data_IF_995863020970
#
_entry.id   IF_995863020970
#
_cell.length_a   1.000
_cell.length_b   1.000
_cell.length_c   1.000
_cell.angle_alpha   90.00
_cell.angle_beta   90.00
_cell.angle_gamma   90.00
#
_symmetry.space_group_name_H-M   'P 1'
#
loop_
_entity.id
_entity.type
_entity.pdbx_description
1 polymer ?
#
# COMPACT_ATOMS: atom_id res chain seq x y z
N UNK A 1 -18.10 0.97 -0.58
CA UNK A 1 -16.95 2.13 0.15
C UNK A 1 -17.71 3.60 0.35
N UNK A 2 -17.18 4.27 -1.06
CA UNK A 2 -17.79 5.60 -0.73
C UNK A 2 -18.53 6.04 0.00
N UNK A 3 -20.31 5.37 -0.34
CA UNK A 3 -21.22 5.81 0.85
C UNK A 3 -20.69 5.65 2.09
N UNK A 4 -20.10 4.89 2.58
CA UNK A 4 -19.46 4.62 3.82
C UNK A 4 -18.90 5.53 4.30
N UNK A 5 -17.70 5.99 3.39
CA UNK A 5 -17.01 7.22 3.68
C UNK A 5 -17.57 8.50 3.55
N UNK A 6 -19.00 8.48 2.77
CA UNK A 6 -19.47 10.09 2.76
C UNK A 6 -19.94 9.80 4.07
N UNK A 7 -20.85 9.03 4.68
CA UNK A 7 -21.20 9.23 6.15
C UNK A 7 -20.59 9.14 7.54
N UNK A 8 -19.23 9.86 7.17
CA UNK A 8 -18.34 9.88 8.11
C UNK A 8 -17.81 10.75 8.04
N UNK A 9 -17.99 12.00 6.35
CA UNK A 9 -17.02 13.45 6.22
C UNK A 9 -18.43 14.07 6.10
N UNK A 10 -18.45 15.59 6.29
CA UNK A 10 -18.94 16.38 6.04
C UNK A 10 -20.11 16.58 4.68
N UNK A 11 -21.33 16.87 5.08
CA UNK A 11 -22.95 17.00 3.47
C UNK A 11 -21.44 17.68 2.46
N UNK A 12 -20.93 19.16 2.74
CA UNK A 12 -20.42 19.76 1.17
C UNK A 12 -18.86 19.63 1.13
N UNK A 13 -18.20 18.17 1.91
CA UNK A 13 -16.89 17.65 1.61
C UNK A 13 -17.31 16.81 -0.06
N UNK A 14 -16.48 17.14 -1.09
CA UNK A 14 -16.60 15.72 -1.98
C UNK A 14 -15.28 14.66 -1.61
N UNK A 15 -15.80 13.76 -2.20
CA UNK A 15 -14.40 12.40 -2.43
C UNK A 15 -13.91 12.98 -4.24
N UNK A 16 -12.88 12.62 -4.24
CA UNK A 16 -12.13 12.62 -5.47
C UNK A 16 -11.76 11.44 -5.76
N UNK A 17 -11.21 10.66 -4.97
CA UNK A 17 -10.60 9.32 -4.90
C UNK A 17 -10.71 8.50 -3.86
N UNK A 18 -10.56 6.97 -4.47
CA UNK A 18 -10.78 6.31 -2.68
C UNK A 18 -9.61 5.14 -3.20
N UNK A 19 -8.94 4.93 -2.24
CA UNK A 19 -7.79 3.85 -2.60
C UNK A 19 -7.53 3.02 -1.40
N UNK A 20 -7.40 1.68 -1.72
CA UNK A 20 -6.74 0.77 -0.86
C UNK A 20 -5.32 0.26 -0.65
N UNK A 21 -4.71 0.88 0.77
CA UNK A 21 -3.83 1.11 0.71
C UNK A 21 -2.82 -0.33 1.93
N UNK A 22 -1.77 -0.48 2.43
CA UNK A 22 -1.32 -1.66 3.27
C UNK A 22 0.05 -0.55 4.31
N UNK A 23 0.11 -0.81 5.45
CA UNK A 23 1.00 -0.25 6.57
C UNK A 23 1.64 -0.86 6.49
N UNK A 24 3.14 -0.89 5.82
CA UNK A 24 4.25 -1.74 5.47
C UNK A 24 5.26 -1.44 6.70
N UNK A 25 5.61 -2.19 7.71
CA UNK A 25 6.46 -2.32 8.88
C UNK A 25 7.92 -1.38 8.42
N UNK A 26 8.38 -0.47 9.02
CA UNK A 26 9.62 0.39 8.51
C UNK A 26 10.83 -0.39 8.77
N UNK A 27 10.84 -1.57 8.78
CA UNK A 27 12.33 -2.44 8.82
C UNK A 27 13.28 -2.28 7.89
N UNK A 28 13.25 -1.58 6.85
CA UNK A 28 14.22 -1.11 5.71
C UNK A 28 15.01 0.03 6.02
N UNK A 29 15.13 0.58 7.16
CA UNK A 29 15.81 1.72 7.57
C UNK A 29 16.85 1.51 8.80
N UNK A 30 16.84 0.60 9.40
CA UNK A 30 17.78 0.33 10.38
C UNK A 30 18.89 -1.01 9.89
N UNK A 31 20.10 0.49 9.42
CA UNK A 31 21.05 0.40 8.94
C UNK A 31 22.44 -0.03 10.25
N UNK A 32 22.21 0.12 11.47
CA UNK A 32 22.62 -0.25 12.82
C UNK A 32 22.04 -1.36 13.34
N UNK A 33 23.47 -2.00 13.52
CA UNK A 33 23.35 -3.19 14.68
C UNK A 33 22.55 -4.54 13.80
N UNK A 34 23.79 -4.90 13.67
CA UNK A 34 24.30 -7.13 13.85
C UNK A 34 23.62 -7.50 15.28
N UNK A 35 22.43 -8.12 14.66
CA UNK A 35 22.52 -9.73 15.61
C UNK A 35 22.07 -10.74 14.64
N UNK A 36 22.79 -11.65 14.34
CA UNK A 36 22.48 -12.63 13.23
C UNK A 36 20.99 -13.60 13.63
N UNK A 37 19.93 -13.47 13.13
CA UNK A 37 18.97 -14.39 12.82
C UNK A 37 18.13 -14.12 11.52
N UNK A 38 18.77 -14.73 10.64
CA UNK A 38 18.26 -14.98 9.56
C UNK A 38 17.82 -13.97 8.54
N UNK A 39 18.34 -13.10 7.42
CA UNK A 39 18.02 -12.83 6.19
C UNK A 39 16.25 -12.98 6.08
N UNK A 40 15.68 -12.43 6.59
CA UNK A 40 14.48 -12.21 6.41
C UNK A 40 13.79 -10.87 5.84
N UNK A 41 13.87 -11.16 4.53
CA UNK A 41 13.76 -9.91 3.83
C UNK A 41 11.99 -9.78 4.41
N UNK A 42 12.01 -8.66 4.55
CA UNK A 42 10.04 -8.03 4.29
C UNK A 42 8.80 -9.20 3.70
N UNK A 43 8.42 -10.20 4.68
CA UNK A 43 7.49 -11.03 4.00
C UNK A 43 6.40 -10.01 3.46
N UNK A 44 6.20 -9.61 2.40
CA UNK A 44 5.70 -8.37 1.94
C UNK A 44 4.15 -9.03 1.61
N UNK A 45 4.16 -10.34 1.12
CA UNK A 45 3.09 -10.80 1.32
C UNK A 45 2.31 -11.15 2.56
N UNK A 46 2.81 -11.70 3.48
CA UNK A 46 2.60 -11.69 4.73
C UNK A 46 2.27 -10.42 4.98
N UNK A 47 2.78 -9.25 4.93
CA UNK A 47 1.73 -8.15 5.03
C UNK A 47 0.83 -7.44 4.70
N UNK A 48 0.70 -8.22 3.56
CA UNK A 48 -0.58 -7.64 2.03
C UNK A 48 -1.62 -8.46 2.97
N UNK A 49 -1.73 -9.28 3.24
CA UNK A 49 -2.57 -10.78 3.76
C UNK A 49 -3.24 -10.43 5.19
N UNK A 50 -2.38 -9.41 5.70
CA UNK A 50 -2.41 -9.37 7.15
C UNK A 50 -3.90 -7.78 6.84
N UNK A 51 -4.88 -8.48 7.70
CA UNK A 51 -6.56 -7.26 7.26
C UNK A 51 -6.32 -6.54 8.36
N UNK A 52 -4.65 -6.24 9.73
CA UNK A 52 -4.81 -5.47 10.07
C UNK A 52 -3.79 -4.18 10.21
N UNK A 53 -3.07 -4.48 8.80
CA UNK A 53 -2.24 -3.73 7.79
C UNK A 53 -3.27 -2.70 6.66
N UNK A 54 -4.10 -3.26 6.47
CA UNK A 54 -4.94 -2.86 5.51
C UNK A 54 -5.64 -0.99 6.19
N UNK A 55 -5.52 -0.21 4.96
CA UNK A 55 -6.28 1.29 5.24
C UNK A 55 -6.77 1.48 3.67
N UNK A 56 -8.07 2.59 3.98
CA UNK A 56 -8.51 3.18 2.94
C UNK A 56 -7.80 4.40 3.01
N UNK A 57 -7.27 5.17 2.01
CA UNK A 57 -7.24 6.30 1.83
C UNK A 57 -8.38 7.05 0.86
N UNK A 58 -8.76 8.00 1.41
CA UNK A 58 -9.52 9.26 0.20
C UNK A 58 -9.20 10.39 0.03
N UNK A 59 -9.14 10.93 -1.05
CA UNK A 59 -8.86 12.16 -1.59
C UNK A 59 -10.52 12.92 -1.21
N UNK A 60 -10.19 14.11 0.05
CA UNK A 60 -11.38 14.66 -0.07
C UNK A 60 -11.22 16.24 0.04
N UNK A 61 -11.97 16.81 -1.01
CA UNK A 61 -12.30 17.99 -1.16
C UNK A 61 -12.78 18.80 -0.37
N UNK A 62 -12.99 20.25 0.45
CA UNK A 62 -13.94 20.90 1.06
C UNK A 62 -13.80 22.27 0.25
N UNK A 63 -15.02 22.58 -0.12
CA UNK A 63 -15.60 24.03 -0.78
C UNK A 63 -15.83 24.72 0.31
N UNK A 64 -15.46 26.05 0.30
CA UNK A 64 -16.25 26.76 1.07
C UNK A 64 -16.76 27.48 0.11
N UNK A 65 -18.51 27.73 0.33
CA UNK A 65 -19.05 29.10 -0.36
C UNK A 65 -19.65 29.82 -0.21
N UNK A 66 -18.24 30.08 0.71
CA UNK A 66 -18.56 32.00 1.36
C UNK A 66 -17.13 32.71 0.98
N UNK A 67 -16.16 31.77 0.42
CA UNK A 67 -15.02 32.44 0.37
C UNK A 67 -14.15 31.70 -1.30
N UNK A 68 -14.90 30.90 -1.76
CA UNK A 68 -14.45 30.55 -3.31
C UNK A 68 -13.70 29.77 -2.86
N UNK A 69 -13.04 29.45 -1.59
CA UNK A 69 -11.70 28.61 -1.18
C UNK A 69 -12.01 27.43 -1.35
N UNK A 70 -10.94 26.43 -1.57
CA UNK A 70 -10.56 25.16 -1.59
C UNK A 70 -10.13 24.43 -0.86
N UNK A 71 -10.39 23.60 -0.11
CA UNK A 71 -8.78 22.56 0.89
C UNK A 71 -8.77 21.24 0.27
N UNK A 72 -7.70 20.61 0.10
CA UNK A 72 -7.40 19.24 -0.16
C UNK A 72 -7.21 18.40 0.97
N UNK A 73 -7.53 17.34 0.99
CA UNK A 73 -7.18 16.54 2.21
C UNK A 73 -7.26 15.39 2.24
N UNK A 74 -6.15 14.48 2.55
CA UNK A 74 -6.28 13.08 2.84
C UNK A 74 -6.50 12.31 3.81
N UNK A 75 -7.91 11.28 3.99
CA UNK A 75 -8.37 11.09 5.15
C UNK A 75 -8.48 9.69 5.00
N UNK A 76 -7.49 8.92 6.25
CA UNK A 76 -6.91 7.45 6.17
C UNK A 76 -8.17 7.08 7.27
N UNK A 77 -8.73 5.98 6.31
CA UNK A 77 -9.92 4.90 7.39
C UNK A 77 -9.23 3.53 7.64
N UNK A 78 -9.66 3.07 8.55
CA UNK A 78 -9.45 1.61 9.72
C UNK A 78 -10.72 1.58 9.61
N UNK A 79 -10.69 -0.29 9.24
CA UNK A 79 -11.52 -0.94 9.76
C UNK A 79 -11.44 -1.63 10.65
N UNK A 80 -12.23 -1.94 12.13
CA UNK A 80 -12.38 -2.01 12.99
C UNK A 80 -13.47 -2.69 13.62
N UNK A 81 -13.64 -4.25 14.02
CA UNK A 81 -15.04 -5.20 14.34
C UNK A 81 -16.00 -4.97 13.24
N UNK A 82 -15.56 -4.71 11.70
CA UNK A 82 -16.65 -4.35 10.97
C UNK A 82 -17.11 -3.42 10.63
N UNK A 83 -16.30 -1.81 11.14
CA UNK A 83 -17.15 -0.83 11.16
C UNK A 83 -15.24 0.30 10.75
N UNK A 84 -16.03 0.87 9.44
CA UNK A 84 -15.26 2.06 9.00
C UNK A 84 -15.09 3.14 10.25
N UNK A 85 -13.45 3.78 10.53
CA UNK A 85 -13.82 4.56 11.23
C UNK A 85 -12.54 5.37 10.23
N UNK A 86 -12.68 7.09 10.83
CA UNK A 86 -11.44 7.85 10.48
C UNK A 86 -10.53 7.48 11.32
N UNK A 87 -9.62 7.24 11.16
CA UNK A 87 -8.03 7.31 11.76
C UNK A 87 -7.43 8.02 11.83
N UNK A 88 -6.81 8.79 10.51
CA UNK A 88 -6.32 10.29 10.44
C UNK A 88 -6.95 11.12 9.50
N UNK A 89 -6.20 12.47 9.37
CA UNK A 89 -7.09 13.34 8.22
C UNK A 89 -5.64 13.95 8.03
N UNK A 90 -5.12 14.30 7.23
CA UNK A 90 -4.08 14.97 6.61
C UNK A 90 -4.18 16.11 5.84
N UNK A 91 -4.16 17.33 5.83
CA UNK A 91 -4.49 18.43 5.20
C UNK A 91 -3.50 18.24 4.13
N UNK A 92 -3.56 18.80 2.83
CA UNK A 92 -2.78 18.94 1.71
C UNK A 92 -2.73 20.75 1.68
N UNK A 93 -1.50 21.09 2.21
CA UNK A 93 -0.98 22.96 2.22
C UNK A 93 0.53 22.63 2.14
N UNK A 94 0.39 24.10 1.92
CA UNK A 94 2.20 24.12 2.39
C UNK A 94 3.39 23.10 1.97
N UNK A 95 3.77 22.55 3.00
CA UNK A 95 5.20 21.64 2.98
C UNK A 95 4.48 20.18 3.16
N UNK A 96 3.55 19.58 2.08
CA UNK A 96 2.78 18.64 1.95
C UNK A 96 3.82 18.41 1.13
N UNK A 97 4.40 16.58 1.98
CA UNK A 97 5.66 16.15 0.58
C UNK A 97 4.65 14.65 0.32
N UNK A 98 5.34 13.81 -0.57
CA UNK A 98 4.90 12.23 -0.85
C UNK A 98 6.90 11.96 -1.36
N UNK A 99 7.32 11.15 -0.43
CA UNK A 99 8.40 10.74 -0.65
C UNK A 99 8.19 8.69 -1.15
N UNK A 100 8.91 8.98 -2.15
CA UNK A 100 8.70 7.34 -3.26
C UNK A 100 9.94 6.37 -2.86
N UNK A 101 9.61 5.39 -2.26
CA UNK A 101 10.48 4.57 -2.40
C UNK A 101 10.23 3.18 -2.96
N UNK A 102 11.38 2.53 -3.17
CA UNK A 102 11.24 1.09 -4.19
C UNK A 102 11.72 0.20 -3.43
N UNK A 103 10.72 -0.74 -2.90
CA UNK A 103 10.83 -1.68 -2.43
C UNK A 103 11.15 -3.45 -3.40
N UNK A 104 12.70 -3.80 -2.85
CA UNK A 104 13.19 -5.41 -3.59
C UNK A 104 12.34 -5.76 -2.94
N UNK A 105 12.19 -6.67 -4.03
CA UNK A 105 11.53 -8.07 -4.04
C UNK A 105 12.18 -9.10 -4.41
N UNK A 106 12.97 -9.65 -3.86
CA UNK A 106 13.70 -10.96 -4.16
C UNK A 106 12.69 -11.70 -5.11
N UNK A 107 13.26 -11.29 -6.52
CA UNK A 107 12.30 -12.17 -7.49
C UNK A 107 12.98 -13.80 -7.76
N UNK A 108 12.19 -14.61 -7.46
CA UNK A 108 12.53 -15.60 -7.32
C UNK A 108 13.18 -16.36 -8.66
N UNK A 109 14.16 -17.01 -8.33
CA UNK A 109 15.05 -17.06 -9.67
C UNK A 109 14.39 -18.05 -10.30
N UNK A 110 13.93 -17.40 -11.68
CA UNK A 110 13.36 -18.32 -12.82
C UNK A 110 14.57 -19.22 -13.45
N UNK A 111 15.20 -20.48 -12.69
CA UNK A 111 16.33 -21.17 -12.98
C UNK A 111 15.93 -21.94 -14.16
N UNK A 112 16.14 -21.75 -15.55
CA UNK A 112 16.04 -22.53 -16.68
C UNK A 112 15.94 -23.23 -16.63
N UNK A 113 15.26 -24.17 -17.61
CA UNK A 113 14.66 -25.33 -17.17
C UNK A 113 16.40 -26.19 -17.44
N UNK A 114 17.28 -26.84 -16.74
CA UNK A 114 18.02 -27.43 -17.09
C UNK A 114 18.08 -28.40 -18.17
N UNK A 115 18.91 -28.51 -19.29
CA UNK A 115 18.23 -29.39 -20.83
C UNK A 115 18.57 -30.81 -20.85
N UNK A 116 17.38 -31.51 -20.39
CA UNK A 116 17.07 -33.01 -20.52
C UNK A 116 17.77 -33.09 -21.70
N UNK A 117 19.08 -33.81 -21.99
CA UNK A 117 19.50 -34.15 -23.26
C UNK A 117 18.57 -35.37 -23.80
N UNK A 118 18.00 -35.22 -24.38
CA UNK A 118 17.14 -36.63 -24.89
C UNK A 118 18.18 -36.82 -26.08
N UNK A 119 18.80 -38.17 -25.63
CA UNK A 119 19.50 -38.76 -26.73
C UNK A 119 18.30 -39.67 -27.69
N UNK A 120 18.37 -39.25 -28.49
CA UNK A 120 17.58 -39.96 -30.03
C UNK A 120 18.89 -40.84 -30.53
N UNK A 121 18.86 -41.62 -30.23
CA UNK A 121 20.02 -42.89 -31.14
C UNK A 121 19.13 -43.62 -32.45
N UNK A 122 19.64 -42.53 -33.51
CA UNK A 122 18.95 -42.74 -35.22
C UNK A 122 19.83 -43.74 -35.71
N UNK A 123 19.42 -45.49 -35.44
CA UNK A 123 20.00 -46.49 -35.99
C UNK A 123 19.54 -46.34 -37.32
N UNK A 124 20.35 -46.50 -38.10
CA UNK A 124 19.74 -46.69 -39.64
C UNK A 124 19.61 -47.94 -40.10
N UNK A 125 19.07 -47.76 -41.22
CA UNK A 125 19.05 -48.53 -42.83
C UNK A 125 18.28 -47.79 -43.54
#
# INVERSE_FOLDING_TARGET
>A
METSIKSLIRSSDEILHVLEVYNLPNTLNDGTTSTASSGRGLDIDATLDDPVNKRILAIVTHKDEESDWEEGSVFIFQESANKLGINQVIPIYADFTIDMAQIRRESQDLQPPSPTTSNQHRSGT
#
